data_IF_141152763173
#
_entry.id   IF_141152763173
#
_cell.length_a   1.000
_cell.length_b   1.000
_cell.length_c   1.000
_cell.angle_alpha   90.00
_cell.angle_beta   90.00
_cell.angle_gamma   90.00
#
_symmetry.space_group_name_H-M   'P 1'
#
loop_
_entity.id
_entity.type
_entity.pdbx_description
1 polymer ?
#
# COMPACT_ATOMS: atom_id res chain seq x y z
N UNK A 1 -1.07 -17.51 -32.48
CA UNK A 1 -2.60 -18.21 -32.91
C UNK A 1 -3.52 -17.82 -31.57
N UNK A 2 -4.15 -16.74 -31.63
CA UNK A 2 -4.98 -16.69 -30.53
C UNK A 2 -6.32 -16.81 -30.21
N UNK A 3 -7.19 -17.58 -29.79
CA UNK A 3 -8.54 -17.98 -29.34
C UNK A 3 -8.25 -18.88 -28.29
N UNK A 4 -8.53 -18.69 -27.16
CA UNK A 4 -9.19 -19.59 -26.12
C UNK A 4 -10.23 -18.77 -25.33
N UNK A 5 -11.56 -18.66 -25.74
CA UNK A 5 -12.22 -18.75 -25.27
C UNK A 5 -12.66 -19.87 -25.23
N UNK A 6 -12.73 -19.86 -23.11
CA UNK A 6 -13.44 -21.25 -23.07
C UNK A 6 -14.48 -22.11 -23.75
N UNK A 7 -14.77 -23.19 -24.45
CA UNK A 7 -15.72 -23.72 -24.50
C UNK A 7 -16.86 -23.53 -23.55
N UNK A 8 -18.44 -23.57 -23.29
CA UNK A 8 -19.74 -23.42 -22.46
C UNK A 8 -19.08 -24.58 -21.81
N UNK A 9 -18.85 -26.10 -22.20
CA UNK A 9 -18.38 -27.05 -21.83
C UNK A 9 -17.67 -27.37 -20.50
N UNK A 10 -16.63 -26.36 -21.02
CA UNK A 10 -15.30 -26.27 -19.92
C UNK A 10 -15.75 -25.57 -18.68
N UNK A 11 -16.20 -24.56 -18.86
CA UNK A 11 -16.89 -23.23 -18.18
C UNK A 11 -17.63 -23.94 -16.85
N UNK A 12 -18.75 -24.64 -17.71
CA UNK A 12 -19.25 -25.44 -16.55
C UNK A 12 -18.73 -26.73 -16.04
N UNK A 13 -17.57 -26.65 -16.33
CA UNK A 13 -16.67 -28.19 -15.72
C UNK A 13 -15.84 -27.46 -14.76
N UNK A 14 -15.55 -26.06 -15.05
CA UNK A 14 -14.68 -25.27 -13.53
C UNK A 14 -15.48 -25.22 -12.82
N UNK A 15 -16.67 -24.66 -13.21
CA UNK A 15 -17.64 -23.98 -11.91
C UNK A 15 -18.74 -25.08 -11.33
N UNK A 16 -18.38 -26.71 -11.83
CA UNK A 16 -18.84 -27.66 -10.96
C UNK A 16 -17.83 -28.16 -9.82
N UNK A 17 -16.07 -27.81 -10.28
CA UNK A 17 -15.26 -27.90 -9.71
C UNK A 17 -14.81 -26.85 -7.98
N UNK A 18 -15.05 -25.62 -8.69
CA UNK A 18 -14.99 -24.39 -7.85
C UNK A 18 -15.18 -24.58 -6.34
N UNK A 19 -16.89 -25.17 -6.05
CA UNK A 19 -17.10 -25.62 -4.59
C UNK A 19 -16.02 -26.11 -3.57
N UNK A 20 -15.86 -27.49 -4.19
CA UNK A 20 -14.68 -28.34 -3.25
C UNK A 20 -13.50 -27.66 -3.17
N UNK A 21 -12.98 -26.71 -4.60
CA UNK A 21 -11.34 -26.67 -4.18
C UNK A 21 -11.65 -25.49 -3.30
N UNK A 22 -13.14 -24.53 -3.22
CA UNK A 22 -13.59 -23.65 -2.31
C UNK A 22 -13.76 -23.99 -0.80
N UNK A 23 -14.09 -24.99 -0.35
CA UNK A 23 -14.56 -25.73 0.82
C UNK A 23 -12.91 -26.12 1.08
N UNK A 24 -12.23 -26.84 0.73
CA UNK A 24 -10.81 -27.00 1.19
C UNK A 24 -10.42 -25.87 1.57
N UNK A 25 -9.86 -25.17 0.80
CA UNK A 25 -9.39 -23.74 0.90
C UNK A 25 -9.78 -23.03 2.26
N UNK A 26 -10.86 -22.97 2.34
CA UNK A 26 -11.77 -22.55 3.41
C UNK A 26 -11.38 -23.06 4.83
N UNK A 27 -11.69 -24.15 4.74
CA UNK A 27 -11.10 -25.57 6.19
C UNK A 27 -9.57 -25.45 6.18
N UNK A 28 -8.59 -24.71 5.53
CA UNK A 28 -7.64 -25.13 5.67
C UNK A 28 -7.21 -23.81 6.09
N UNK A 29 -8.12 -22.35 5.74
CA UNK A 29 -7.61 -21.38 6.05
C UNK A 29 -8.13 -21.02 7.55
N UNK A 30 -9.05 -21.55 7.88
CA UNK A 30 -9.93 -22.43 9.54
C UNK A 30 -8.75 -22.60 10.29
N UNK A 31 -7.91 -23.75 9.29
CA UNK A 31 -7.26 -24.43 10.33
C UNK A 31 -5.68 -23.68 10.87
N UNK A 32 -5.23 -22.94 9.48
CA UNK A 32 -4.31 -22.15 10.29
C UNK A 32 -4.31 -21.37 10.66
N UNK A 33 -5.83 -20.24 10.71
CA UNK A 33 -6.53 -19.44 12.21
C UNK A 33 -6.17 -19.94 13.32
N UNK A 34 -6.82 -21.24 13.51
CA UNK A 34 -6.85 -22.09 14.91
C UNK A 34 -5.59 -22.17 15.59
N UNK A 35 -4.39 -22.38 14.61
CA UNK A 35 -3.03 -22.89 14.96
C UNK A 35 -2.05 -21.34 15.13
N UNK A 36 -2.56 -20.49 14.31
CA UNK A 36 -2.51 -18.94 14.93
C UNK A 36 -2.94 -18.62 16.07
N UNK A 37 -3.66 -18.89 16.76
CA UNK A 37 -4.69 -18.48 17.72
C UNK A 37 -3.84 -19.35 18.51
N UNK A 38 -3.45 -20.63 18.82
CA UNK A 38 -2.96 -21.23 19.64
C UNK A 38 -1.63 -20.38 19.62
N UNK A 39 -0.53 -20.61 19.16
CA UNK A 39 0.63 -19.93 19.04
C UNK A 39 0.58 -18.40 19.76
N UNK A 40 -0.60 -17.57 19.52
CA UNK A 40 -0.51 -15.89 20.10
C UNK A 40 -0.41 -16.05 22.10
N UNK A 41 -1.46 -17.29 22.37
CA UNK A 41 -1.21 -18.11 24.14
C UNK A 41 -0.03 -18.07 24.11
N UNK A 42 1.55 -18.00 23.99
CA UNK A 42 2.90 -18.34 23.80
C UNK A 42 3.60 -17.41 23.24
N UNK A 43 3.24 -17.14 22.24
CA UNK A 43 4.14 -15.50 21.63
C UNK A 43 3.68 -14.40 21.24
N UNK A 44 3.59 -13.52 22.29
CA UNK A 44 3.14 -12.15 21.60
C UNK A 44 3.85 -11.22 20.08
N UNK A 45 3.28 -11.70 19.37
CA UNK A 45 3.45 -10.84 18.18
C UNK A 45 3.33 -9.43 18.59
N UNK A 46 4.41 -8.25 18.23
CA UNK A 46 3.89 -6.73 18.31
C UNK A 46 4.71 -6.30 16.86
N UNK A 47 3.64 -5.75 15.93
CA UNK A 47 2.96 -5.32 14.64
C UNK A 47 3.79 -3.60 15.27
N UNK A 48 5.25 -3.12 14.76
CA UNK A 48 5.56 -1.62 14.77
C UNK A 48 5.16 -1.10 13.59
N UNK A 49 4.60 0.55 13.70
CA UNK A 49 4.33 1.37 12.69
C UNK A 49 5.23 2.17 12.77
N UNK A 50 5.24 3.26 12.00
CA UNK A 50 6.68 4.07 11.95
C UNK A 50 5.67 4.88 12.60
N UNK A 51 6.55 6.23 12.82
CA UNK A 51 6.25 7.48 13.17
C UNK A 51 5.65 8.28 12.36
N UNK A 52 4.48 8.96 12.93
CA UNK A 52 2.94 9.87 12.05
C UNK A 52 3.50 11.52 12.62
N UNK A 53 4.11 12.26 11.85
CA UNK A 53 3.75 13.52 12.17
C UNK A 53 2.56 14.17 11.31
N UNK A 54 1.73 15.06 11.35
CA UNK A 54 0.53 15.92 11.84
C UNK A 54 0.38 16.66 11.92
N UNK A 55 -0.38 17.76 10.99
CA UNK A 55 -0.96 19.22 11.26
C UNK A 55 -2.08 19.68 11.32
N UNK A 56 -2.85 19.66 12.34
CA UNK A 56 -4.21 20.14 12.72
C UNK A 56 -3.99 21.62 13.45
N UNK A 57 -4.90 22.46 11.99
CA UNK A 57 -4.80 24.02 12.17
C UNK A 57 -2.88 24.33 12.64
N UNK A 58 -3.20 25.04 13.97
CA UNK A 58 -1.93 25.34 14.53
C UNK A 58 -1.27 24.44 15.19
N UNK A 59 -1.98 23.55 15.26
CA UNK A 59 -0.91 22.10 16.23
C UNK A 59 -0.28 21.01 15.47
N UNK A 60 0.97 20.51 15.86
CA UNK A 60 1.17 19.76 15.05
C UNK A 60 1.93 18.57 16.07
N UNK A 61 1.38 17.57 15.75
CA UNK A 61 1.27 16.32 16.46
C UNK A 61 1.98 15.47 15.88
N UNK A 62 2.48 14.53 16.81
CA UNK A 62 3.60 13.60 16.29
C UNK A 62 3.18 12.36 17.29
N UNK A 63 3.15 10.99 16.73
CA UNK A 63 2.74 10.17 17.10
C UNK A 63 4.04 8.67 17.06
N UNK A 64 4.21 8.00 18.14
CA UNK A 64 5.60 7.72 17.89
C UNK A 64 5.74 6.14 18.64
N UNK A 65 6.21 5.28 18.62
CA UNK A 65 6.18 3.84 18.99
C UNK A 65 4.83 3.47 19.40
N UNK A 66 4.11 3.59 17.97
CA UNK A 66 2.74 3.19 17.49
C UNK A 66 2.61 1.35 17.08
N UNK A 67 1.88 0.62 18.21
CA UNK A 67 2.05 -0.87 17.74
C UNK A 67 0.56 -1.04 17.84
N UNK A 68 0.34 -2.00 16.97
CA UNK A 68 -0.54 -2.87 16.76
C UNK A 68 -0.36 -4.25 17.27
N UNK A 69 -0.93 -4.49 18.95
CA UNK A 69 -0.72 -5.74 19.18
C UNK A 69 -1.07 -6.99 19.15
N UNK A 70 -0.89 -7.98 18.55
CA UNK A 70 -0.88 -9.43 18.57
C UNK A 70 -1.42 -9.41 17.28
N UNK A 71 -1.28 -10.72 17.19
CA UNK A 71 -1.99 -10.89 15.74
C UNK A 71 -3.34 -10.80 15.02
N UNK A 72 -3.58 -10.27 14.07
CA UNK A 72 -5.15 -10.01 13.66
C UNK A 72 -5.94 -11.30 13.22
N UNK A 73 -7.02 -12.13 13.74
CA UNK A 73 -7.69 -13.21 13.16
C UNK A 73 -8.95 -12.34 11.96
N UNK A 74 -8.52 -13.29 10.74
CA UNK A 74 -9.49 -12.91 9.76
C UNK A 74 -10.66 -14.24 9.14
N UNK A 75 -11.55 -13.94 9.47
CA UNK A 75 -12.78 -14.45 9.85
C UNK A 75 -13.65 -14.57 8.16
N UNK A 76 -13.79 -15.77 7.58
CA UNK A 76 -14.15 -16.02 6.62
C UNK A 76 -15.67 -15.71 6.36
N UNK A 77 -16.10 -14.89 6.08
CA UNK A 77 -17.36 -14.33 5.41
C UNK A 77 -17.66 -15.12 4.37
N UNK A 78 -16.81 -14.77 3.07
CA UNK A 78 -16.92 -15.25 2.04
C UNK A 78 -15.43 -15.76 1.29
N UNK A 79 -15.37 -16.64 0.84
CA UNK A 79 -14.21 -17.27 -0.03
C UNK A 79 -14.19 -17.58 -0.57
N UNK A 80 -14.29 -17.17 -2.01
CA UNK A 80 -15.41 -17.75 -3.59
C UNK A 80 -13.65 -18.55 -4.35
N UNK A 81 -14.02 -19.45 -5.45
CA UNK A 81 -12.92 -19.41 -5.92
C UNK A 81 -13.58 -19.25 -7.21
N UNK A 82 -12.51 -18.51 -8.19
CA UNK A 82 -13.14 -18.78 -10.04
C UNK A 82 -11.81 -18.65 -10.87
N UNK A 83 -11.80 -20.09 -10.97
CA UNK A 83 -10.91 -20.82 -11.70
C UNK A 83 -11.24 -20.22 -13.30
N UNK A 84 -12.19 -19.90 -14.11
CA UNK A 84 -12.74 -19.17 -15.16
C UNK A 84 -12.23 -17.60 -15.34
N UNK A 85 -12.31 -16.86 -14.07
CA UNK A 85 -11.59 -15.61 -13.99
C UNK A 85 -10.14 -15.57 -13.13
N UNK A 86 -9.24 -17.23 -12.91
CA UNK A 86 -8.19 -16.93 -12.25
C UNK A 86 -8.15 -16.10 -11.11
N UNK A 87 -9.68 -15.79 -10.21
CA UNK A 87 -9.14 -15.09 -9.36
C UNK A 87 -9.91 -15.33 -7.67
N UNK A 88 -9.54 -15.13 -6.68
CA UNK A 88 -10.82 -15.47 -5.33
C UNK A 88 -11.23 -13.97 -4.78
N UNK A 89 -12.82 -14.32 -4.67
CA UNK A 89 -13.28 -13.50 -4.33
C UNK A 89 -13.30 -13.38 -2.76
N UNK A 90 -13.04 -12.46 -2.20
CA UNK A 90 -12.94 -12.43 -0.79
C UNK A 90 -13.56 -11.38 -0.10
N UNK A 91 -14.13 -12.29 1.38
CA UNK A 91 -14.85 -11.29 2.24
C UNK A 91 -14.27 -11.90 3.60
N UNK A 92 -13.81 -10.87 4.60
CA UNK A 92 -13.60 -11.08 5.62
C UNK A 92 -13.67 -10.42 7.14
N UNK A 93 -14.18 -10.96 8.25
CA UNK A 93 -14.21 -9.56 9.76
C UNK A 93 -12.88 -10.05 10.44
N UNK A 94 -12.73 -8.53 10.91
CA UNK A 94 -11.45 -8.69 11.84
C UNK A 94 -12.39 -8.60 13.14
N UNK A 95 -11.63 -8.79 14.35
CA UNK A 95 -11.61 -8.29 15.41
C UNK A 95 -11.43 -6.76 15.67
N UNK A 96 -12.04 -6.27 17.28
CA UNK A 96 -11.11 -5.04 17.30
C UNK A 96 -10.01 -4.98 17.22
N UNK A 97 -9.13 -4.30 16.62
CA UNK A 97 -7.73 -3.44 16.16
C UNK A 97 -7.20 -2.59 17.35
N UNK A 98 -6.47 -2.53 18.43
CA UNK A 98 -6.14 -1.60 18.81
C UNK A 98 -5.14 -1.28 18.61
N UNK A 99 -4.83 0.02 18.48
CA UNK A 99 -2.62 0.78 17.98
C UNK A 99 -3.12 1.21 19.41
N UNK A 100 -2.02 1.52 20.05
CA UNK A 100 -1.49 2.16 21.22
C UNK A 100 -0.03 2.81 20.72
N UNK A 101 -0.01 4.21 21.16
CA UNK A 101 1.60 4.40 21.35
C UNK A 101 1.77 6.28 22.30
N UNK A 102 2.49 6.56 21.76
CA UNK A 102 2.20 7.89 22.78
C UNK A 102 2.12 9.27 21.53
N UNK A 103 1.77 10.21 22.09
CA UNK A 103 1.68 11.43 21.42
C UNK A 103 2.71 12.56 22.26
N UNK A 104 3.09 13.74 21.09
CA UNK A 104 3.55 15.18 21.66
C UNK A 104 2.57 15.88 20.78
N UNK A 105 2.03 16.46 21.59
CA UNK A 105 1.56 17.99 20.95
C UNK A 105 2.10 19.07 21.28
N UNK A 106 2.37 20.03 20.01
CA UNK A 106 3.12 21.30 20.14
C UNK A 106 1.74 22.35 19.47
N UNK A 107 1.49 23.41 20.41
CA UNK A 107 0.64 24.59 19.15
C UNK A 107 1.92 25.64 18.84
N UNK A 108 1.99 26.16 17.07
CA UNK A 108 2.99 26.51 17.14
C UNK A 108 2.43 28.21 17.22
N UNK A 109 1.30 28.83 16.97
CA UNK A 109 1.04 29.58 17.45
C UNK A 109 1.25 30.24 18.70
N UNK A 110 1.66 29.55 19.86
CA UNK A 110 1.65 29.24 21.30
C UNK A 110 3.33 29.63 21.68
N UNK A 111 3.64 28.50 20.66
CA UNK A 111 5.47 28.51 20.89
C UNK A 111 5.80 29.91 21.54
N UNK A 112 5.69 31.01 20.90
CA UNK A 112 6.57 31.89 20.59
C UNK A 112 6.33 32.65 22.05
N UNK A 113 5.35 32.09 22.64
CA UNK A 113 4.89 33.20 23.74
C UNK A 113 4.83 31.91 25.11
N UNK A 114 4.66 30.97 24.92
CA UNK A 114 4.51 29.91 25.89
C UNK A 114 4.77 28.49 25.08
N UNK A 115 5.86 28.14 25.36
CA UNK A 115 6.14 26.72 25.10
C UNK A 115 5.37 25.50 25.65
N UNK A 116 4.04 25.05 24.82
CA UNK A 116 3.02 24.63 25.94
C UNK A 116 3.00 22.94 24.99
N UNK A 117 3.47 22.25 25.34
CA UNK A 117 3.38 21.06 24.49
C UNK A 117 2.35 20.22 25.35
N UNK A 118 1.53 18.99 24.88
CA UNK A 118 0.69 18.17 25.64
C UNK A 118 1.80 16.77 25.03
N UNK A 119 2.24 15.50 26.15
CA UNK A 119 2.14 14.29 25.92
C UNK A 119 1.99 13.29 26.60
N UNK A 120 1.45 12.10 26.40
CA UNK A 120 0.99 10.95 26.70
C UNK A 120 1.00 10.10 26.08
N UNK A 121 0.20 8.80 26.61
CA UNK A 121 -0.11 7.76 25.66
C UNK A 121 -1.22 8.01 24.60
N UNK A 122 -1.84 7.36 23.46
CA UNK A 122 -2.52 7.42 22.53
C UNK A 122 -2.86 6.17 21.86
N UNK A 123 -4.68 5.74 22.22
CA UNK A 123 -4.60 4.38 21.91
C UNK A 123 -6.33 4.79 20.88
N UNK A 124 -5.85 3.92 19.29
CA UNK A 124 -7.04 4.30 18.78
C UNK A 124 -7.14 2.70 18.39
N UNK A 125 -8.96 2.71 18.58
CA UNK A 125 -9.44 1.07 18.90
C UNK A 125 -10.36 1.59 17.22
N UNK A 126 -9.86 0.57 16.30
CA UNK A 126 -10.95 0.38 15.17
C UNK A 126 -11.59 -1.19 15.21
N UNK A 127 -12.76 -0.57 14.75
CA UNK A 127 -14.02 -1.27 15.08
C UNK A 127 -14.67 -1.59 13.89
N UNK A 128 -15.66 -2.78 14.13
CA UNK A 128 -16.01 -3.27 12.71
C UNK A 128 -15.51 -3.45 11.28
N UNK A 129 -14.09 -4.01 11.43
CA UNK A 129 -13.16 -4.38 10.55
C UNK A 129 -13.56 -5.16 9.48
N UNK A 130 -13.86 -4.99 8.32
CA UNK A 130 -14.21 -5.82 7.08
C UNK A 130 -13.01 -5.62 5.83
N UNK A 131 -12.53 -6.54 5.35
CA UNK A 131 -11.71 -6.52 4.21
C UNK A 131 -12.94 -7.25 3.00
N UNK A 132 -12.69 -6.66 1.80
CA UNK A 132 -13.58 -6.96 1.12
C UNK A 132 -12.73 -6.98 -0.77
N UNK A 133 -12.92 -7.82 -1.57
CA UNK A 133 -12.08 -7.78 -2.72
C UNK A 133 -11.86 -8.87 -3.41
N UNK A 134 -10.57 -9.02 -4.08
CA UNK A 134 -10.40 -10.31 -5.21
C UNK A 134 -8.74 -10.23 -5.09
N UNK A 135 -8.44 -11.38 -5.38
CA UNK A 135 -7.08 -11.70 -4.86
C UNK A 135 -6.82 -12.56 -6.67
N UNK A 136 -6.19 -12.25 -7.42
CA UNK A 136 -5.54 -12.86 -8.62
C UNK A 136 -4.76 -14.11 -7.94
N UNK A 137 -4.77 -15.58 -9.04
CA UNK A 137 -5.00 -16.53 -8.64
C UNK A 137 -3.72 -16.90 -9.90
N UNK A 138 -2.75 -17.11 -9.32
CA UNK A 138 -1.91 -16.89 -10.69
C UNK A 138 -1.27 -18.70 -10.63
N UNK A 139 -0.40 -19.31 -11.74
CA UNK A 139 -0.48 -20.70 -11.90
C UNK A 139 1.03 -20.90 -11.62
N UNK A 140 1.76 -21.33 -11.12
CA UNK A 140 3.52 -21.34 -11.03
C UNK A 140 3.98 -22.37 -10.17
N UNK A 141 4.31 -23.34 -11.54
CA UNK A 141 4.70 -24.37 -11.62
C UNK A 141 3.44 -25.49 -11.11
N UNK A 142 3.01 -26.02 -10.10
CA UNK A 142 1.88 -27.47 -10.02
C UNK A 142 0.96 -26.67 -8.82
N UNK A 143 1.20 -25.41 -8.67
CA UNK A 143 0.58 -24.97 -7.40
C UNK A 143 -0.59 -23.42 -8.29
N UNK A 144 -1.49 -23.29 -7.35
CA UNK A 144 -2.41 -21.92 -7.19
C UNK A 144 -1.32 -21.48 -6.65
N UNK A 145 -1.30 -20.01 -6.64
CA UNK A 145 -0.50 -19.02 -6.29
C UNK A 145 -1.51 -17.61 -6.14
N UNK A 146 -1.73 -17.18 -4.61
CA UNK A 146 -2.37 -15.84 -4.99
C UNK A 146 -1.29 -15.19 -4.44
N UNK A 147 -1.85 -13.60 -5.93
CA UNK A 147 -0.99 -12.53 -5.85
C UNK A 147 -2.13 -11.56 -5.88
N UNK A 148 -1.45 -9.92 -6.35
CA UNK A 148 -2.07 -9.16 -6.72
C UNK A 148 -3.61 -8.79 -5.82
N UNK A 149 -3.67 -8.36 -4.36
CA UNK A 149 -4.23 -8.46 -3.53
C UNK A 149 -5.17 -7.03 -4.34
N UNK A 150 -6.38 -6.82 -4.93
CA UNK A 150 -7.32 -5.82 -4.90
C UNK A 150 -8.00 -6.00 -3.34
N UNK A 151 -7.89 -5.16 -2.58
CA UNK A 151 -8.93 -5.60 -1.31
C UNK A 151 -8.67 -3.99 -0.95
N UNK A 152 -10.27 -3.90 -0.38
CA UNK A 152 -10.53 -2.79 0.03
C UNK A 152 -11.22 -2.86 1.93
N UNK A 153 -10.64 -2.25 2.72
CA UNK A 153 -10.95 -2.52 4.19
C UNK A 153 -11.81 -1.12 4.93
N UNK A 154 -12.55 -1.53 5.52
CA UNK A 154 -13.61 -0.98 5.73
C UNK A 154 -13.79 -1.12 7.51
N UNK A 155 -14.30 0.31 8.24
CA UNK A 155 -13.71 0.47 9.44
C UNK A 155 -14.51 1.43 10.40
N UNK A 156 -14.91 1.28 11.39
CA UNK A 156 -14.96 2.86 12.60
C UNK A 156 -13.77 2.95 13.18
N UNK A 157 -13.57 3.89 14.13
CA UNK A 157 -12.77 4.21 14.79
C UNK A 157 -13.13 4.84 16.22
N UNK A 158 -12.26 4.71 17.12
CA UNK A 158 -12.51 5.55 18.33
C UNK A 158 -10.92 6.13 18.87
N UNK A 159 -10.51 7.49 18.93
CA UNK A 159 -9.06 7.57 19.31
C UNK A 159 -9.54 8.43 20.81
N UNK A 160 -8.75 7.50 21.55
CA UNK A 160 -8.58 8.01 23.19
C UNK A 160 -7.14 8.49 23.31
N UNK A 161 -6.93 9.48 24.55
CA UNK A 161 -5.29 9.67 24.92
C UNK A 161 -5.47 9.47 26.25
N UNK A 162 -4.23 9.59 27.05
CA UNK A 162 -3.76 9.40 28.29
C UNK A 162 -2.77 10.33 28.88
N UNK A 163 -3.02 11.05 29.61
CA UNK A 163 -1.99 12.18 29.75
C UNK A 163 -2.10 12.58 31.51
N UNK A 164 -0.76 12.50 31.98
CA UNK A 164 -0.71 12.83 33.71
C UNK A 164 -0.54 14.57 33.84
N UNK A 165 -1.87 14.89 34.83
CA UNK A 165 -2.02 16.76 35.16
C UNK A 165 -1.30 16.76 36.28
N UNK A 166 -0.19 15.96 36.86
CA UNK A 166 -0.22 16.22 37.88
C UNK A 166 0.86 14.62 38.42
N UNK A 167 1.92 13.95 39.58
CA UNK A 167 2.42 12.93 39.45
C UNK A 167 1.55 11.70 39.89
N UNK A 168 0.23 12.09 40.17
CA UNK A 168 -0.66 11.00 40.75
C UNK A 168 -1.89 10.99 39.90
N UNK A 169 -1.89 11.84 39.11
CA UNK A 169 -3.15 12.33 38.93
C UNK A 169 -3.57 11.81 37.02
N UNK A 170 -3.46 10.50 36.44
CA UNK A 170 -3.73 10.44 35.12
C UNK A 170 -5.18 10.18 35.14
N UNK A 171 -5.42 11.60 33.51
CA UNK A 171 -6.57 11.43 33.03
C UNK A 171 -6.88 11.18 31.67
N UNK A 172 -7.78 10.38 31.49
CA UNK A 172 -8.11 9.57 29.99
C UNK A 172 -9.25 10.08 29.08
N UNK A 173 -8.95 11.10 27.84
CA UNK A 173 -10.05 11.68 27.16
C UNK A 173 -9.94 10.71 25.82
N UNK A 174 -11.15 11.14 25.62
CA UNK A 174 -11.67 10.87 24.15
C UNK A 174 -11.72 11.89 23.39
N UNK A 175 -11.26 12.04 21.94
CA UNK A 175 -11.45 12.98 20.99
C UNK A 175 -12.29 13.60 20.73
N UNK A 176 -12.78 14.64 21.39
CA UNK A 176 -13.51 15.34 21.36
C UNK A 176 -14.25 15.74 19.78
N UNK A 177 -13.73 16.09 18.90
CA UNK A 177 -14.16 16.42 17.21
C UNK A 177 -14.21 15.42 16.17
N UNK A 178 -15.07 14.99 15.71
CA UNK A 178 -15.42 13.98 15.03
C UNK A 178 -13.99 13.54 14.09
N UNK A 179 -14.07 15.19 13.32
CA UNK A 179 -13.40 15.25 12.25
C UNK A 179 -11.70 15.29 12.51
N UNK A 180 -11.40 15.55 13.90
CA UNK A 180 -9.92 15.40 13.96
C UNK A 180 -9.14 13.92 14.60
N UNK A 181 -10.40 13.25 15.20
CA UNK A 181 -10.67 12.05 15.67
C UNK A 181 -10.21 10.78 14.35
N UNK A 182 -10.96 11.79 12.75
CA UNK A 182 -11.03 10.38 11.44
C UNK A 182 -9.52 10.90 10.73
N UNK A 183 -9.16 11.89 11.32
CA UNK A 183 -7.78 12.46 10.86
C UNK A 183 -6.48 11.55 11.07
N UNK A 184 -6.59 11.88 12.50
CA UNK A 184 -5.91 10.87 13.10
C UNK A 184 -5.72 9.29 12.82
N UNK A 185 -7.29 8.76 13.31
CA UNK A 185 -7.26 7.55 12.87
C UNK A 185 -7.22 6.55 11.29
N UNK A 186 -7.44 8.05 10.15
CA UNK A 186 -6.96 7.62 8.86
C UNK A 186 -5.87 7.52 8.61
N UNK A 187 -4.61 8.53 9.55
CA UNK A 187 -3.09 8.37 8.82
C UNK A 187 -2.76 7.07 9.75
N UNK A 188 -3.12 6.89 10.78
CA UNK A 188 -2.53 5.14 11.15
C UNK A 188 -3.13 4.39 10.29
N UNK A 189 -4.32 4.39 9.97
CA UNK A 189 -4.67 3.23 9.14
C UNK A 189 -4.33 3.17 7.93
N UNK A 190 -3.50 4.43 7.30
CA UNK A 190 -2.65 3.85 5.66
C UNK A 190 -1.48 3.29 6.04
N UNK A 191 -0.62 2.91 7.21
CA UNK A 191 0.28 1.92 7.57
C UNK A 191 -0.23 0.42 8.35
N UNK A 192 -1.79 0.73 9.33
CA UNK A 192 -1.82 -0.55 9.72
C UNK A 192 -2.76 -1.48 8.79
N UNK A 193 -3.10 -0.70 7.34
CA UNK A 193 -3.46 -1.42 5.90
C UNK A 193 -2.32 -2.02 5.46
N UNK A 194 -1.57 -1.99 5.00
CA UNK A 194 -0.01 -2.40 4.83
C UNK A 194 0.40 -4.07 5.70
N UNK A 195 -0.05 -3.32 6.96
CA UNK A 195 0.65 -4.68 8.36
C UNK A 195 -0.57 -5.54 7.71
N UNK A 196 -2.05 -5.25 7.56
CA UNK A 196 -3.13 -6.30 7.93
C UNK A 196 -2.87 -7.04 6.29
N UNK A 197 -2.36 -6.14 5.32
CA UNK A 197 -2.61 -6.69 4.09
C UNK A 197 -1.46 -7.58 3.48
N UNK A 198 -0.35 -7.86 4.44
CA UNK A 198 1.24 -8.69 4.33
C UNK A 198 0.52 -9.90 5.31
N UNK A 199 -0.15 -9.78 6.29
CA UNK A 199 -0.69 -10.64 7.30
C UNK A 199 -1.91 -11.84 6.24
N UNK A 200 -2.46 -11.14 5.58
CA UNK A 200 -3.66 -11.72 4.83
C UNK A 200 -2.58 -12.52 3.90
N UNK A 201 -1.61 -11.83 3.08
CA UNK A 201 -0.94 -12.19 1.83
C UNK A 201 -0.26 -13.75 2.65
N UNK A 202 0.65 -13.75 3.27
CA UNK A 202 1.13 -14.66 3.86
C UNK A 202 0.42 -15.87 4.43
N UNK A 203 -1.25 -15.43 4.91
CA UNK A 203 -1.70 -16.63 5.81
C UNK A 203 -2.30 -17.22 4.10
N UNK A 204 -3.39 -16.24 3.55
CA UNK A 204 -3.44 -16.79 1.77
C UNK A 204 -2.58 -17.71 1.20
N UNK A 205 -1.33 -17.27 0.92
CA UNK A 205 -0.13 -17.98 0.27
C UNK A 205 -0.14 -19.52 0.58
N UNK A 206 0.14 -19.04 2.52
CA UNK A 206 0.51 -20.26 2.55
C UNK A 206 -0.54 -21.63 2.62
N UNK A 207 -1.94 -21.40 2.55
CA UNK A 207 -2.86 -22.20 2.04
C UNK A 207 -3.42 -22.59 0.91
N UNK A 208 -2.97 -21.64 -0.12
CA UNK A 208 -3.42 -21.81 -1.46
C UNK A 208 -2.49 -22.57 -2.23
N UNK A 209 -1.10 -22.09 -1.93
CA UNK A 209 -0.03 -23.12 -2.61
C UNK A 209 -0.09 -24.54 -2.25
N UNK A 210 -0.83 -25.05 -1.33
CA UNK A 210 -0.52 -26.62 -0.89
C UNK A 210 -1.49 -27.30 -2.16
N UNK A 211 -2.43 -26.21 -2.45
CA UNK A 211 -3.44 -26.75 -4.11
C UNK A 211 -2.15 -27.10 -5.21
N UNK A 212 -2.32 -28.85 -5.15
CA UNK A 212 -2.04 -29.10 -6.49
C UNK A 212 -2.59 -28.96 -8.20
N UNK A 213 -2.44 -28.41 -8.28
CA UNK A 213 -3.12 -27.59 -9.96
C UNK A 213 -3.48 -29.03 -10.94
N UNK A 214 -2.52 -30.33 -11.07
CA UNK A 214 -2.53 -31.61 -11.68
C UNK A 214 -3.45 -32.36 -10.64
N UNK A 215 -3.65 -32.24 -9.53
CA UNK A 215 -3.92 -33.01 -8.44
C UNK A 215 -5.85 -33.02 -8.54
N UNK A 216 -6.04 -31.44 -8.43
CA UNK A 216 -7.17 -30.90 -8.23
C UNK A 216 -8.26 -31.17 -9.64
N UNK A 217 -7.39 -30.94 -10.98
CA UNK A 217 -8.16 -31.08 -12.20
C UNK A 217 -7.70 -31.86 -13.62
N UNK A 218 -7.21 -33.18 -12.68
CA UNK A 218 -6.35 -34.21 -13.39
C UNK A 218 -5.49 -33.62 -14.88
N UNK A 219 -6.58 -34.51 -15.91
CA UNK A 219 -6.17 -34.86 -17.44
C UNK A 219 -6.77 -33.07 -17.98
N UNK A 220 -7.51 -32.23 -16.96
CA UNK A 220 -8.05 -31.29 -17.76
C UNK A 220 -7.12 -29.70 -17.51
N UNK A 221 -6.50 -30.20 -16.69
CA UNK A 221 -5.32 -29.20 -16.13
C UNK A 221 -4.90 -27.96 -17.26
N UNK A 222 -4.20 -28.98 -18.23
CA UNK A 222 -3.28 -28.39 -19.57
C UNK A 222 -4.28 -27.13 -19.60
N UNK A 223 -5.96 -27.22 -20.20
CA UNK A 223 -6.59 -26.27 -20.93
C UNK A 223 -6.79 -25.04 -19.65
N UNK A 224 -6.64 -25.12 -18.36
CA UNK A 224 -6.61 -23.91 -17.57
C UNK A 224 -5.01 -23.21 -17.71
N UNK A 225 -4.00 -24.26 -18.20
CA UNK A 225 -2.74 -23.25 -17.73
C UNK A 225 -2.50 -22.67 -19.00
N UNK A 226 -3.12 -23.15 -20.03
CA UNK A 226 -3.47 -22.73 -21.49
C UNK A 226 -4.09 -21.17 -21.27
N UNK A 227 -5.11 -21.29 -20.53
CA UNK A 227 -6.13 -19.77 -20.57
C UNK A 227 -5.31 -19.06 -19.26
N UNK A 228 -4.22 -19.86 -18.31
CA UNK A 228 -3.67 -18.46 -17.18
C UNK A 228 -2.72 -17.98 -18.44
N UNK A 229 -1.64 -19.23 -19.32
CA UNK A 229 -0.65 -18.21 -19.72
C UNK A 229 -1.03 -17.00 -20.91
N UNK A 230 -2.46 -17.33 -21.40
CA UNK A 230 -3.09 -16.51 -22.40
C UNK A 230 -3.72 -15.32 -21.73
N UNK A 231 -4.15 -14.98 -20.55
CA UNK A 231 -4.12 -14.19 -19.92
C UNK A 231 -3.57 -13.40 -19.23
N UNK A 232 -2.12 -13.97 -18.46
CA UNK A 232 -0.77 -13.42 -18.47
C UNK A 232 -0.40 -12.60 -19.70
N UNK A 233 -0.14 -13.54 -20.70
CA UNK A 233 0.54 -12.32 -21.99
C UNK A 233 -0.44 -11.46 -22.18
N UNK A 234 -1.63 -11.41 -22.48
CA UNK A 234 -2.52 -10.33 -22.22
C UNK A 234 -2.43 -9.14 -21.15
N UNK A 235 -2.34 -9.19 -19.90
CA UNK A 235 -2.41 -8.39 -19.00
C UNK A 235 -0.94 -7.48 -19.37
N UNK A 236 0.37 -8.68 -19.01
CA UNK A 236 1.14 -8.14 -19.33
C UNK A 236 1.80 -7.24 -20.04
N UNK A 237 1.11 -7.65 -21.77
CA UNK A 237 1.57 -7.07 -22.56
C UNK A 237 0.50 -5.66 -22.69
N UNK A 238 -0.33 -5.27 -22.62
CA UNK A 238 -0.71 -4.19 -22.10
C UNK A 238 0.07 -3.05 -21.13
N UNK A 239 -0.29 -3.54 -19.74
CA UNK A 239 0.67 -2.80 -18.53
C UNK A 239 1.93 -2.53 -19.33
N UNK A 240 2.85 -3.47 -19.51
CA UNK A 240 4.23 -3.09 -19.77
C UNK A 240 4.04 -2.16 -21.04
N UNK A 241 3.16 -2.01 -22.23
CA UNK A 241 3.04 -1.10 -22.81
C UNK A 241 2.50 0.30 -22.40
N UNK A 242 1.87 0.56 -21.57
CA UNK A 242 1.36 1.39 -20.67
C UNK A 242 2.36 1.74 -19.64
N UNK A 243 2.99 1.14 -19.17
CA UNK A 243 4.30 1.50 -18.43
C UNK A 243 5.77 1.88 -18.96
N UNK A 244 6.02 1.79 -20.26
CA UNK A 244 6.80 2.04 -21.21
C UNK A 244 6.54 3.63 -21.59
N UNK A 245 5.07 3.80 -22.13
CA UNK A 245 4.65 5.05 -22.35
C UNK A 245 4.74 6.09 -21.32
N UNK A 246 4.57 5.80 -20.33
CA UNK A 246 4.47 6.42 -18.29
C UNK A 246 6.11 6.89 -18.46
N UNK A 247 6.79 6.02 -18.47
CA UNK A 247 7.81 6.19 -18.28
C UNK A 247 8.55 6.91 -19.43
N UNK A 248 8.45 7.13 -20.89
CA UNK A 248 8.47 8.04 -21.49
C UNK A 248 8.40 9.52 -21.17
N UNK A 249 6.86 9.99 -20.33
CA UNK A 249 6.50 10.95 -19.72
C UNK A 249 7.39 11.57 -18.55
N UNK A 250 6.92 10.35 -18.36
CA UNK A 250 8.21 10.89 -16.54
C UNK A 250 9.51 11.40 -17.12
N UNK A 251 10.27 10.95 -18.11
CA UNK A 251 11.95 11.41 -18.61
C UNK A 251 11.31 12.58 -19.26
N UNK A 252 10.39 13.16 -20.49
CA UNK A 252 10.30 14.56 -20.93
C UNK A 252 10.03 15.43 -20.51
N UNK A 253 8.98 14.82 -19.28
CA UNK A 253 8.60 16.19 -18.09
C UNK A 253 9.90 16.16 -17.12
N UNK A 254 11.45 16.02 -17.41
CA UNK A 254 12.42 16.05 -16.23
C UNK A 254 11.92 15.61 -14.98
N UNK A 255 11.06 14.86 -14.78
CA UNK A 255 10.97 14.35 -13.26
C UNK A 255 11.45 13.24 -12.84
N UNK A 256 13.32 13.35 -13.38
CA UNK A 256 13.94 12.91 -12.76
C UNK A 256 14.24 12.86 -11.09
N UNK A 257 13.74 14.19 -10.49
CA UNK A 257 13.43 14.29 -9.15
C UNK A 257 12.39 15.02 -9.04
N UNK A 258 11.53 14.56 -7.83
CA UNK A 258 10.32 15.06 -7.43
C UNK A 258 10.48 15.67 -6.50
N UNK A 259 10.42 17.26 -6.01
CA UNK A 259 10.07 17.75 -5.23
C UNK A 259 9.18 17.28 -4.03
N UNK A 260 9.68 17.10 -2.57
CA UNK A 260 8.50 17.07 -1.52
C UNK A 260 8.76 18.27 -0.27
N UNK A 261 7.60 18.35 0.16
CA UNK A 261 7.51 19.41 1.10
C UNK A 261 7.94 19.27 2.26
N UNK A 262 8.91 20.23 3.07
CA UNK A 262 9.14 20.54 4.51
C UNK A 262 8.47 19.90 5.30
N UNK A 263 8.92 19.32 6.37
CA UNK A 263 8.47 19.22 7.50
C UNK A 263 9.60 19.46 8.45
N UNK A 264 8.83 20.23 10.11
CA UNK A 264 8.88 20.94 10.95
C UNK A 264 8.85 20.37 12.09
N UNK A 265 9.37 19.52 13.45
CA UNK A 265 9.39 19.23 14.27
C UNK A 265 10.01 19.77 15.91
N UNK A 266 9.38 19.51 16.64
CA UNK A 266 10.16 19.90 18.20
C UNK A 266 10.49 18.78 18.57
N UNK A 267 11.61 18.49 19.15
CA UNK A 267 11.97 17.95 20.27
C UNK A 267 12.56 17.81 21.49
N UNK A 268 12.56 16.87 22.73
CA UNK A 268 13.32 17.25 24.13
C UNK A 268 14.61 16.01 23.94
N UNK A 269 15.45 16.53 24.75
CA UNK A 269 16.71 15.89 25.22
C UNK A 269 16.42 14.61 25.91
N UNK A 270 15.30 15.02 26.80
CA UNK A 270 14.95 13.91 28.25
C UNK A 270 12.85 14.53 28.17
N UNK A 271 12.92 13.62 28.55
CA UNK A 271 11.10 13.56 28.97
C UNK A 271 10.91 14.45 29.60
N UNK A 272 12.01 14.97 30.46
CA UNK A 272 11.82 15.50 31.67
C UNK A 272 12.59 17.19 31.83
N UNK A 273 13.19 17.58 30.44
CA UNK A 273 13.93 18.56 30.29
C UNK A 273 12.57 19.65 29.82
N UNK A 274 12.60 20.57 30.35
CA UNK A 274 11.78 22.22 29.43
C UNK A 274 12.73 22.35 28.27
N UNK A 275 13.48 22.30 27.93
CA UNK A 275 14.59 22.67 27.16
C UNK A 275 14.04 21.92 25.61
N UNK A 276 13.31 22.58 24.40
CA UNK A 276 12.88 22.01 23.77
C UNK A 276 13.98 22.99 22.32
N UNK A 277 14.11 21.81 21.25
CA UNK A 277 14.90 21.79 19.69
C UNK A 277 13.86 21.98 18.80
N UNK A 278 14.25 22.66 18.09
CA UNK A 278 13.23 22.92 16.78
C UNK A 278 14.24 22.30 15.02
N UNK A 279 13.85 21.26 14.87
CA UNK A 279 14.08 20.41 13.75
C UNK A 279 13.37 21.32 12.45
N UNK A 280 14.10 21.66 11.35
CA UNK A 280 13.40 22.11 10.23
C UNK A 280 14.44 20.78 8.84
N UNK A 281 13.66 20.56 8.33
CA UNK A 281 14.37 19.12 7.43
C UNK A 281 14.16 20.21 6.05
N UNK A 282 13.88 21.53 5.95
CA UNK A 282 14.32 21.97 4.52
C UNK A 282 13.29 20.93 3.38
N UNK A 283 13.31 21.76 1.81
CA UNK A 283 13.08 20.77 0.79
C UNK A 283 13.24 19.70 0.70
N UNK A 284 12.57 18.42 0.16
CA UNK A 284 12.94 16.88 0.22
C UNK A 284 12.95 16.80 -1.31
N UNK A 285 13.55 15.64 -1.61
CA UNK A 285 13.25 15.15 -2.89
C UNK A 285 13.24 13.43 -2.87
N UNK A 286 12.54 13.07 -3.91
CA UNK A 286 12.39 11.75 -4.21
C UNK A 286 13.25 11.88 -6.05
N UNK A 287 13.77 10.86 -6.10
CA UNK A 287 14.84 10.67 -7.07
C UNK A 287 14.38 8.95 -7.76
N UNK A 288 14.87 8.96 -9.06
CA UNK A 288 15.02 7.70 -10.09
C UNK A 288 13.31 6.93 -10.26
N UNK A 289 12.63 7.49 -10.64
CA UNK A 289 11.17 7.30 -10.36
C UNK A 289 11.44 6.56 -12.21
N UNK A 290 12.37 6.58 -12.77
CA UNK A 290 12.66 5.96 -14.28
C UNK A 290 13.34 4.25 -14.24
N UNK A 291 12.93 4.22 -12.73
CA UNK A 291 13.35 2.71 -12.10
C UNK A 291 12.22 2.30 -11.51
N UNK A 292 10.83 2.56 -12.69
CA UNK A 292 9.77 2.32 -12.31
C UNK A 292 9.47 0.90 -12.88
N UNK A 293 9.43 -0.51 -12.54
CA UNK A 293 9.13 -2.03 -12.85
C UNK A 293 8.27 -2.64 -12.21
N UNK A 294 7.73 -3.71 -13.41
CA UNK A 294 6.26 -4.30 -12.50
C UNK A 294 7.68 -5.27 -11.68
N UNK A 295 6.64 -6.00 -10.71
CA UNK A 295 7.53 -6.99 -9.65
C UNK A 295 7.11 -8.25 -9.64
N UNK A 296 5.75 -8.71 -10.69
CA UNK A 296 5.48 -9.82 -11.01
C UNK A 296 4.48 -9.97 -11.80
N UNK A 297 3.82 -10.67 -12.08
CA UNK A 297 2.84 -11.01 -13.12
C UNK A 297 1.74 -10.39 -12.77
N UNK A 298 1.07 -9.85 -13.42
CA UNK A 298 -0.44 -9.06 -13.10
C UNK A 298 -1.60 -10.11 -13.46
N UNK A 299 -2.26 -9.95 -13.00
CA UNK A 299 -3.71 -9.95 -12.66
C UNK A 299 -4.55 -10.03 -13.70
N UNK A 300 -5.55 -11.01 -14.76
CA UNK A 300 -6.54 -10.02 -15.52
C UNK A 300 -7.55 -10.15 -14.68
N UNK A 301 -8.84 -9.56 -14.89
CA UNK A 301 -10.15 -9.95 -14.46
C UNK A 301 -11.13 -9.32 -16.14
N UNK A 302 -12.10 -10.14 -16.70
CA UNK A 302 -12.41 -9.91 -17.76
C UNK A 302 -14.26 -10.42 -17.64
N UNK A 303 -14.99 -9.23 -17.72
CA UNK A 303 -16.32 -9.68 -17.59
C UNK A 303 -17.14 -8.74 -19.04
N UNK A 304 -18.52 -8.81 -19.29
CA UNK A 304 -19.22 -8.59 -20.16
C UNK A 304 -19.12 -6.58 -20.51
N UNK A 305 -18.12 -6.31 -19.42
CA UNK A 305 -18.78 -4.85 -19.49
C UNK A 305 -17.03 -4.08 -19.18
N UNK A 306 -16.15 -4.63 -18.36
CA UNK A 306 -14.80 -4.38 -18.46
C UNK A 306 -13.67 -5.38 -18.43
N UNK A 307 -12.58 -5.17 -19.06
CA UNK A 307 -11.37 -4.99 -18.51
C UNK A 307 -10.44 -4.76 -17.45
N UNK A 308 -10.45 -5.49 -16.25
CA UNK A 308 -9.52 -5.17 -14.84
C UNK A 308 -8.04 -5.55 -15.41
N UNK A 309 -6.88 -4.78 -15.53
CA UNK A 309 -5.41 -5.21 -15.02
C UNK A 309 -4.97 -4.64 -13.83
N UNK A 310 -4.23 -5.05 -12.92
CA UNK A 310 -3.86 -5.09 -11.73
C UNK A 310 -2.95 -5.87 -11.21
N UNK A 311 -1.99 -5.48 -10.51
CA UNK A 311 -0.86 -5.67 -9.97
C UNK A 311 -0.18 -4.84 -9.03
N UNK A 312 1.44 -5.06 -8.98
CA UNK A 312 2.19 -4.60 -8.02
C UNK A 312 3.90 -3.95 -9.17
N UNK A 313 4.09 -3.05 -9.07
CA UNK A 313 5.14 -2.25 -9.41
C UNK A 313 5.97 -1.95 -8.23
N UNK A 314 7.67 -1.98 -8.43
CA UNK A 314 8.43 -1.25 -7.47
C UNK A 314 9.17 -0.50 -8.64
N UNK A 315 10.23 -0.20 -7.49
CA UNK A 315 11.75 0.90 -7.74
C UNK A 315 13.06 0.33 -7.53
N UNK A 316 13.63 0.29 -8.80
CA UNK A 316 14.69 -0.81 -8.20
C UNK A 316 15.70 0.39 -7.65
N UNK A 317 15.84 1.41 -7.59
CA UNK A 317 16.28 2.89 -7.00
C UNK A 317 15.40 3.55 -6.91
N UNK A 318 15.18 3.95 -5.32
CA UNK A 318 14.02 4.38 -4.48
C UNK A 318 15.13 5.09 -3.82
N UNK A 319 15.47 6.48 -4.05
CA UNK A 319 16.18 7.66 -3.20
C UNK A 319 14.92 8.65 -2.68
N UNK A 320 14.98 8.86 -1.38
CA UNK A 320 14.31 10.39 -0.36
C UNK A 320 15.46 10.89 0.48
N UNK A 321 14.74 12.32 0.25
CA UNK A 321 16.28 13.14 1.21
C UNK A 321 16.02 14.59 1.13
N UNK A 322 16.72 15.04 2.09
CA UNK A 322 16.44 16.41 2.27
C UNK A 322 17.98 17.08 2.36
N UNK A 323 18.60 17.58 1.25
CA UNK A 323 20.13 18.12 1.22
C UNK A 323 20.16 19.09 2.20
N UNK A 324 19.29 20.12 2.85
CA UNK A 324 19.47 20.98 3.90
C UNK A 324 18.83 20.42 4.95
N UNK A 325 19.12 20.01 6.19
CA UNK A 325 18.02 20.22 7.54
C UNK A 325 18.69 21.40 7.96
N UNK A 326 18.33 22.09 9.42
CA UNK A 326 19.12 22.91 10.59
C UNK A 326 18.01 22.59 11.58
N UNK A 327 18.85 22.49 13.13
CA UNK A 327 18.33 22.12 13.77
C UNK A 327 19.00 23.10 14.62
N UNK A 328 18.20 23.73 15.68
CA UNK A 328 18.65 24.13 16.99
C UNK A 328 18.31 23.75 18.59
N UNK A 329 19.44 23.36 19.35
CA UNK A 329 19.05 22.93 20.38
C UNK A 329 20.02 23.69 21.50
N UNK A 330 19.27 24.30 22.85
CA UNK A 330 20.22 25.09 23.49
C UNK A 330 21.39 25.91 22.47
N UNK A 331 22.38 26.25 23.15
CA UNK A 331 23.18 26.63 22.54
C UNK A 331 23.97 26.62 21.23
N UNK A 332 23.53 24.63 20.43
CA UNK A 332 24.48 24.34 19.49
C UNK A 332 22.74 24.89 18.09
N UNK A 333 23.51 25.38 16.68
CA UNK A 333 23.33 25.56 15.54
C UNK A 333 23.61 24.36 14.35
N UNK A 334 23.09 23.64 14.74
CA UNK A 334 23.37 22.26 13.62
C UNK A 334 22.99 22.35 12.16
N UNK A 335 23.25 22.38 11.09
CA UNK A 335 23.15 21.71 9.67
C UNK A 335 24.19 20.89 9.20
N UNK A 336 22.81 20.06 8.21
CA UNK A 336 23.54 18.38 7.88
C UNK A 336 22.50 18.07 6.65
N UNK A 337 21.96 16.62 6.17
CA UNK A 337 21.58 16.27 5.36
C UNK A 337 21.25 15.23 5.76
N UNK A 338 20.03 14.69 4.98
CA UNK A 338 19.31 13.40 5.36
C UNK A 338 19.49 12.69 3.58
N UNK A 339 19.85 11.27 3.92
CA UNK A 339 19.84 10.63 2.61
C UNK A 339 19.21 8.96 3.24
N UNK A 340 17.76 9.18 2.67
CA UNK A 340 17.31 7.78 2.60
C UNK A 340 17.61 7.05 1.24
N UNK A 341 17.65 5.61 1.25
CA UNK A 341 17.23 4.69 0.38
C UNK A 341 16.76 3.37 0.66
N UNK A 342 15.81 3.37 0.05
CA UNK A 342 14.33 2.48 -0.03
C UNK A 342 14.41 0.89 -0.65
N UNK A 343 14.88 0.38 -0.66
CA UNK A 343 15.00 -1.24 -0.92
C UNK A 343 13.88 -2.29 -1.01
N UNK A 344 12.67 -2.44 -0.23
CA UNK A 344 11.25 -2.53 -0.47
C UNK A 344 10.30 -1.90 -0.58
N UNK A 345 9.93 -1.77 -1.77
CA UNK A 345 8.58 -0.53 -2.32
C UNK A 345 8.07 -1.73 -3.55
N UNK A 346 6.28 -1.75 -2.60
CA UNK A 346 5.31 -2.67 -3.65
C UNK A 346 4.36 -1.01 -4.01
N UNK A 347 4.31 -1.05 -4.97
CA UNK A 347 3.21 0.07 -5.67
C UNK A 347 2.19 -0.88 -6.09
N UNK A 348 0.78 -0.74 -5.37
CA UNK A 348 -0.44 -1.44 -6.38
C UNK A 348 -0.89 -0.37 -7.58
N UNK A 349 -1.23 -1.17 -8.70
CA UNK A 349 -2.04 -0.18 -9.87
C UNK A 349 -3.00 -1.28 -9.81
N UNK A 350 -3.97 -0.70 -10.15
CA UNK A 350 -5.25 -0.84 -11.01
C UNK A 350 -5.89 0.15 -12.34
N UNK A 351 -5.91 -1.13 -13.49
CA UNK A 351 -6.51 -0.07 -14.96
C UNK A 351 -7.68 -0.93 -15.11
N UNK A 352 -9.12 0.18 -15.36
CA UNK A 352 -9.86 -0.22 -16.18
C UNK A 352 -10.10 0.15 -17.59
N UNK A 353 -10.82 -0.88 -18.20
CA UNK A 353 -11.08 -0.81 -19.70
C UNK A 353 -12.50 -1.05 -19.72
N UNK A 354 -13.33 0.24 -19.96
CA UNK A 354 -14.83 -0.51 -20.49
C UNK A 354 -14.85 -0.94 -21.86
N UNK A 355 -15.46 -1.94 -22.13
CA UNK A 355 -15.89 -2.47 -22.84
C UNK A 355 -17.17 -2.27 -23.88
N UNK A 356 -17.06 -1.15 -24.78
CA UNK A 356 -17.98 -0.55 -24.92
C UNK A 356 -18.04 -0.42 -27.01
N UNK A 357 -19.48 -1.22 -27.70
CA UNK A 357 -19.22 -0.78 -28.81
C UNK A 357 -20.02 0.43 -29.08
N UNK A 358 -20.45 1.19 -28.30
CA UNK A 358 -21.24 2.44 -28.91
C UNK A 358 -20.52 3.68 -28.75
N UNK A 359 -19.67 3.81 -27.63
CA UNK A 359 -18.85 5.09 -26.77
C UNK A 359 -17.16 4.89 -27.03
N UNK A 360 -16.61 5.66 -26.82
CA UNK A 360 -14.85 6.05 -27.09
C UNK A 360 -14.61 4.89 -25.40
N UNK A 361 -14.09 3.84 -25.28
CA UNK A 361 -13.96 3.32 -24.31
C UNK A 361 -13.12 3.76 -23.43
N UNK A 362 -13.79 4.13 -22.61
CA UNK A 362 -13.18 5.11 -20.94
C UNK A 362 -12.17 4.22 -20.12
N UNK A 363 -11.00 4.27 -20.59
CA UNK A 363 -9.93 3.86 -20.02
C UNK A 363 -9.39 4.69 -18.83
N UNK A 364 -9.50 4.66 -17.64
CA UNK A 364 -8.24 4.83 -16.48
C UNK A 364 -7.75 4.02 -15.43
N UNK A 365 -7.01 5.21 -14.71
CA UNK A 365 -6.31 4.44 -13.47
C UNK A 365 -7.84 4.39 -12.44
N UNK A 366 -7.84 2.93 -11.75
CA UNK A 366 -8.84 3.01 -10.66
C UNK A 366 -8.34 3.19 -9.00
N UNK A 367 -7.00 2.59 -9.35
CA UNK A 367 -6.17 2.61 -7.97
C UNK A 367 -4.81 2.72 -8.25
N UNK A 368 -4.04 3.24 -7.68
CA UNK A 368 -3.07 3.76 -7.11
C UNK A 368 -2.59 3.63 -5.56
N UNK A 369 -1.79 2.95 -4.88
CA UNK A 369 -1.58 2.94 -3.56
C UNK A 369 -0.21 2.48 -2.97
N UNK A 370 0.22 3.25 -2.09
CA UNK A 370 1.52 1.93 -1.26
C UNK A 370 0.81 0.66 -0.84
N UNK A 371 1.74 -0.43 -1.38
CA UNK A 371 1.31 -1.69 -0.62
C UNK A 371 2.14 -1.93 0.77
N UNK A 372 3.87 -1.41 0.24
CA UNK A 372 4.87 -1.92 1.35
C UNK A 372 5.48 -0.75 0.90
N UNK A 373 6.20 -0.39 2.00
CA UNK A 373 7.42 -0.15 2.44
C UNK A 373 8.56 -0.56 3.66
N UNK A 374 10.01 -1.19 2.91
CA UNK A 374 11.00 -1.90 3.76
C UNK A 374 12.22 -1.66 3.38
N UNK A 375 12.94 -2.18 4.17
CA UNK A 375 14.63 -1.67 4.06
C UNK A 375 14.57 -0.64 3.81
N UNK A 376 14.23 0.16 4.86
CA UNK A 376 14.67 1.93 4.36
C UNK A 376 15.87 1.89 5.10
N UNK A 377 17.31 2.26 4.74
CA UNK A 377 18.36 2.72 5.29
C UNK A 377 18.22 4.57 4.86
N UNK A 378 18.64 5.00 5.97
CA UNK A 378 18.51 6.72 6.20
C UNK A 378 20.02 7.40 7.19
N UNK A 379 20.79 7.61 6.26
CA UNK A 379 21.94 8.00 6.53
C UNK A 379 21.81 9.49 6.82
N UNK A 380 21.93 10.30 8.28
CA UNK A 380 22.13 11.62 8.83
C UNK A 380 23.34 12.19 8.80
N UNK A 381 23.66 12.97 8.05
CA UNK A 381 24.93 13.80 8.62
C UNK A 381 24.58 15.46 9.35
N UNK A 382 25.70 15.66 10.14
CA UNK A 382 25.60 16.88 10.48
C UNK A 382 24.80 17.15 11.98
N UNK A 383 24.60 16.15 12.58
CA UNK A 383 24.50 16.28 14.00
C UNK A 383 25.66 16.20 14.66
N UNK A 384 26.30 15.81 14.69
CA UNK A 384 27.95 16.41 15.89
C UNK A 384 27.34 15.71 16.84
N UNK A 385 27.71 16.80 17.97
CA UNK A 385 27.07 17.09 19.75
C UNK A 385 25.74 16.33 19.30
N UNK A 386 25.00 16.38 18.72
CA UNK A 386 23.30 15.87 19.20
C UNK A 386 23.22 14.41 18.19
N UNK A 387 24.12 13.55 18.03
CA UNK A 387 24.31 12.33 17.49
C UNK A 387 23.59 11.62 18.38
N UNK A 388 22.38 11.94 19.76
CA UNK A 388 21.35 10.88 20.01
C UNK A 388 20.17 11.05 19.26
N UNK A 389 20.11 12.11 18.70
CA UNK A 389 19.11 12.26 18.08
C UNK A 389 18.87 11.78 16.75
N UNK A 390 19.77 10.82 16.15
CA UNK A 390 20.01 10.39 14.91
C UNK A 390 18.74 9.16 14.60
N UNK A 391 18.70 8.50 16.06
CA UNK A 391 16.84 7.63 15.39
C UNK A 391 15.93 8.08 15.87
N UNK A 392 15.97 9.34 15.66
CA UNK A 392 14.49 10.18 16.11
C UNK A 392 14.42 10.50 14.27
N UNK A 393 15.45 11.16 14.17
CA UNK A 393 15.30 11.88 12.71
C UNK A 393 15.19 11.03 12.34
N UNK A 394 15.89 9.47 11.54
CA UNK A 394 15.14 8.48 10.76
C UNK A 394 14.10 8.38 10.89
N UNK A 395 13.60 8.17 12.18
CA UNK A 395 12.24 8.14 12.57
C UNK A 395 11.28 9.10 11.71
N UNK A 396 11.38 10.39 12.01
CA UNK A 396 10.66 11.66 10.97
C UNK A 396 10.70 11.54 9.39
N UNK A 397 11.73 11.26 9.16
CA UNK A 397 12.39 10.97 8.16
C UNK A 397 11.21 9.73 7.21
N UNK A 398 11.32 8.64 7.99
CA UNK A 398 10.43 7.47 7.21
C UNK A 398 8.68 7.56 7.37
N UNK A 399 8.51 8.41 8.68
CA UNK A 399 7.32 8.79 8.64
C UNK A 399 6.76 9.68 7.32
N UNK A 400 7.56 10.98 7.47
CA UNK A 400 7.28 12.08 6.16
C UNK A 400 6.79 11.17 4.71
N UNK A 401 7.88 10.49 4.81
CA UNK A 401 7.97 9.44 3.67
C UNK A 401 6.83 8.89 3.33
N UNK A 402 6.18 7.88 4.06
CA UNK A 402 4.87 7.33 3.98
C UNK A 402 3.76 8.27 4.30
N UNK A 403 3.50 9.43 5.11
CA UNK A 403 2.69 9.87 5.01
C UNK A 403 2.15 10.90 4.20
N UNK A 404 3.29 11.65 3.29
CA UNK A 404 3.42 12.88 2.50
C UNK A 404 3.88 13.09 1.22
N UNK A 405 5.09 11.70 1.41
CA UNK A 405 5.92 12.02 -0.16
C UNK A 405 5.85 11.17 -0.73
N UNK A 406 5.21 9.45 -0.28
CA UNK A 406 4.69 8.93 -1.26
C UNK A 406 3.12 9.25 -1.78
N UNK A 407 2.01 10.07 -1.60
CA UNK A 407 1.12 10.82 -2.03
C UNK A 407 1.46 11.43 -3.26
N UNK A 408 2.66 12.05 -3.07
CA UNK A 408 3.15 12.44 -4.09
C UNK A 408 3.74 12.02 -5.03
N UNK A 409 4.64 10.98 -4.87
CA UNK A 409 4.84 10.04 -6.11
C UNK A 409 3.41 9.48 -6.48
N UNK A 410 2.58 9.11 -5.62
CA UNK A 410 1.57 8.20 -6.19
C UNK A 410 1.43 8.76 -7.31
N UNK A 411 0.48 10.08 -7.18
CA UNK A 411 0.14 11.04 -7.83
C UNK A 411 0.79 11.58 -9.44
N UNK A 412 2.16 11.57 -9.42
CA UNK A 412 3.27 11.33 -10.52
C UNK A 412 2.73 10.44 -11.25
N UNK A 413 2.79 9.44 -10.63
CA UNK A 413 2.62 7.96 -11.11
C UNK A 413 1.59 7.87 -11.77
N UNK A 414 0.28 8.33 -11.21
CA UNK A 414 -1.00 7.75 -11.80
C UNK A 414 -1.15 8.94 -12.76
N UNK A 415 -0.49 10.39 -12.98
CA UNK A 415 -0.42 11.02 -14.32
C UNK A 415 -0.24 10.48 -15.21
N UNK A 416 1.37 10.09 -15.28
CA UNK A 416 1.75 8.85 -16.14
C UNK A 416 1.16 7.79 -16.83
N UNK A 417 0.12 6.74 -16.06
CA UNK A 417 -0.51 6.32 -16.71
C UNK A 417 -1.98 7.28 -17.45
N UNK A 418 -1.93 7.91 -16.96
CA UNK A 418 -2.99 8.81 -17.21
C UNK A 418 -3.04 9.20 -19.01
N UNK A 419 -1.79 9.68 -18.83
CA UNK A 419 -1.12 10.31 -20.57
C UNK A 419 -0.67 9.32 -21.22
N UNK A 420 -0.28 7.79 -20.50
CA UNK A 420 0.17 6.77 -21.13
C UNK A 420 -1.40 6.22 -22.06
N UNK A 421 -2.11 6.20 -21.13
CA UNK A 421 -3.57 5.69 -21.52
C UNK A 421 -4.25 6.60 -23.16
N UNK A 422 -4.10 7.91 -22.12
CA UNK A 422 -4.67 9.04 -23.71
C UNK A 422 -3.76 9.01 -24.96
N UNK A 423 -2.53 8.38 -24.60
CA UNK A 423 -1.33 8.78 -25.86
C UNK A 423 -1.99 7.57 -26.44
N UNK A 424 -1.60 6.48 -26.30
CA UNK A 424 -2.02 5.30 -27.03
C UNK A 424 -3.25 4.85 -27.73
N UNK A 425 -4.50 5.37 -26.72
CA UNK A 425 -5.61 5.61 -27.16
C UNK A 425 -6.01 6.40 -28.36
N UNK A 426 -5.48 7.31 -28.85
CA UNK A 426 -4.79 8.43 -29.77
C UNK A 426 -4.27 7.67 -30.65
N UNK A 427 -3.53 6.96 -30.50
CA UNK A 427 -2.60 5.86 -32.01
C UNK A 427 -3.48 5.72 -32.30
N UNK A 428 -4.39 4.34 -31.54
CA UNK A 428 -5.51 3.35 -32.38
C UNK A 428 -6.52 4.39 -32.85
N UNK A 429 -6.80 5.32 -32.75
CA UNK A 429 -7.39 6.54 -34.25
C UNK A 429 -7.08 7.13 -35.03
N UNK A 430 -5.53 7.17 -35.15
CA UNK A 430 -4.94 8.05 -36.27
C UNK A 430 -4.51 7.18 -37.33
N UNK A 431 -4.24 7.13 -38.46
CA UNK A 431 -3.99 6.42 -39.31
C UNK A 431 -2.48 7.37 -40.12
N UNK A 432 -1.84 5.99 -39.54
CA UNK A 432 -0.39 6.28 -39.99
C UNK A 432 0.54 5.05 -40.30
N UNK A 433 1.37 5.00 -40.48
CA UNK A 433 2.26 3.35 -40.36
C UNK A 433 2.77 2.80 -39.63
N UNK A 434 3.36 3.58 -38.75
CA UNK A 434 4.23 2.94 -37.34
C UNK A 434 2.93 2.75 -35.96
N UNK A 435 1.66 3.25 -36.54
CA UNK A 435 0.07 2.81 -36.08
C UNK A 435 0.12 1.20 -35.86
N UNK A 436 -0.01 0.68 -37.31
CA UNK A 436 -0.60 -0.33 -37.40
C UNK A 436 -0.74 -1.44 -36.51
N UNK A 437 0.83 -1.90 -35.79
CA UNK A 437 0.86 -2.61 -34.71
C UNK A 437 0.68 -3.02 -33.51
N UNK A 438 0.53 -1.41 -33.03
CA UNK A 438 -0.14 -0.75 -31.83
C UNK A 438 -1.76 -1.03 -31.76
N UNK A 439 -2.11 -0.89 -33.00
CA UNK A 439 -3.76 -0.68 -33.29
C UNK A 439 -3.98 -2.27 -33.96
N UNK A 440 -3.47 -2.84 -33.74
CA UNK A 440 -3.44 -4.70 -34.43
C UNK A 440 -3.97 -4.91 -32.84
N UNK A 441 -2.59 -4.66 -31.87
CA UNK A 441 -2.43 -4.98 -30.45
C UNK A 441 -3.89 -4.67 -29.62
N UNK A 442 -3.83 -3.17 -29.51
CA UNK A 442 -5.28 -2.42 -28.75
C UNK A 442 -6.53 -3.23 -29.59
N UNK A 443 -6.86 -3.70 -31.07
CA UNK A 443 -7.79 -3.94 -31.34
C UNK A 443 -8.01 -5.31 -31.06
N UNK A 444 -6.83 -6.04 -31.00
CA UNK A 444 -6.89 -7.68 -30.49
C UNK A 444 -7.09 -7.77 -28.55
N UNK A 445 -6.72 -7.00 -28.47
CA UNK A 445 -7.19 -7.35 -26.60
C UNK A 445 -9.05 -6.88 -26.42
N UNK A 446 -9.11 -5.81 -27.33
CA UNK A 446 -10.60 -5.14 -27.08
C UNK A 446 -10.97 -5.81 -28.22
N UNK A 447 -11.13 -7.06 -28.80
CA UNK A 447 -12.04 -7.75 -29.81
C UNK A 447 -12.70 -8.74 -29.03
N UNK A 448 -14.24 -9.10 -28.91
CA UNK A 448 -14.82 -9.73 -28.64
C UNK A 448 -14.19 -10.77 -29.22
#
# INVERSE_FOLDING_TARGET
MVVSELTSEYVSFLEQFNPNIQENIVSAFNNEMARNHRRKNFIKTVHNLDTILLSLDNTKIELSKLTLEWLPDFKVINLGVNLCKLCLDIDFKLDDLPVSGNYEVNNVALQNVLPVSSNGAITVVYTDVTVKGRVGLLIQGDSFVPENYDVDYTWNSEVSVSYFINRDTKVEAKVTRPTDDQIIAKTIWTQLKEVLTTILKDQLKGVVVEYSVQESLADEDEKLRQLAQSQLTKANGLFDTLLCAAKDYLVAKDLRTIETPPFEVLYRGKLSSTETGLFESGNGYIKDLSTLSRLSDLSLFEDERQLLVYGTLGMREFKHGYDSFKTKFEDNDLTGSLKAQVRGTEIFVKLSFEKSEESPQKTKVEKIETRLLRDTAIDTSGLGSLSWLIPTTQSWVLGHLRSTSMDILLKQIEAAFSYAIEAEMKKTTTTGSDGDNSRLFWKNIFSK
#
